data_IF_255692828416
#
_entry.id   IF_255692828416
#
_cell.length_a   1.000
_cell.length_b   1.000
_cell.length_c   1.000
_cell.angle_alpha   90.00
_cell.angle_beta   90.00
_cell.angle_gamma   90.00
#
_symmetry.space_group_name_H-M   'P 1'
#
loop_
_entity.id
_entity.type
_entity.pdbx_description
1 polymer ?
#
# COMPACT_ATOMS: atom_id res chain seq x y z
N UNK A 1 36.29 -8.36 16.19
CA UNK A 1 35.46 -9.41 15.09
C UNK A 1 34.65 -8.43 14.41
N UNK A 2 34.45 -8.45 12.81
CA UNK A 2 34.34 -7.87 12.19
C UNK A 2 32.62 -8.14 11.88
N UNK A 3 31.43 -7.57 11.87
CA UNK A 3 30.30 -7.80 11.75
C UNK A 3 30.38 -8.38 9.92
N UNK A 4 29.49 -9.21 9.81
CA UNK A 4 29.31 -10.25 8.97
C UNK A 4 28.70 -9.13 7.72
N UNK A 5 29.04 -9.19 6.47
CA UNK A 5 28.20 -8.10 5.63
C UNK A 5 26.46 -8.68 5.51
N UNK A 6 25.96 -7.71 4.98
CA UNK A 6 24.43 -7.93 5.18
C UNK A 6 23.89 -8.87 4.39
N UNK A 7 24.46 -8.89 3.41
CA UNK A 7 24.09 -10.24 2.32
C UNK A 7 24.74 -11.72 2.83
N UNK A 8 25.82 -11.71 3.52
CA UNK A 8 26.11 -13.50 4.13
C UNK A 8 25.15 -13.73 5.52
N UNK A 9 24.17 -12.87 5.72
CA UNK A 9 23.61 -12.75 7.26
C UNK A 9 22.11 -12.85 6.53
N UNK A 10 21.71 -12.52 5.37
CA UNK A 10 20.27 -12.49 4.69
C UNK A 10 20.40 -13.51 4.12
N UNK A 11 20.93 -13.79 2.78
CA UNK A 11 20.88 -14.38 1.49
C UNK A 11 20.63 -16.42 2.22
N UNK A 12 21.27 -16.60 3.17
CA UNK A 12 21.13 -17.90 3.86
C UNK A 12 19.31 -18.08 3.87
N UNK A 13 18.52 -17.23 4.82
CA UNK A 13 17.23 -16.94 5.02
C UNK A 13 16.23 -16.77 3.93
N UNK A 14 16.86 -16.16 3.34
CA UNK A 14 16.20 -15.94 1.89
C UNK A 14 16.07 -17.41 1.13
N UNK A 15 17.41 -17.98 0.42
CA UNK A 15 17.05 -19.39 0.49
C UNK A 15 16.63 -20.40 0.99
N UNK A 16 16.63 -20.18 2.31
CA UNK A 16 15.89 -21.24 3.12
C UNK A 16 14.14 -21.37 3.08
N UNK A 17 14.13 -19.55 3.24
CA UNK A 17 12.61 -18.94 2.46
C UNK A 17 11.94 -19.98 1.59
N UNK A 18 12.84 -19.33 0.40
CA UNK A 18 12.76 -20.15 -1.27
C UNK A 18 12.64 -21.78 -0.95
N UNK A 19 13.65 -22.13 -0.59
CA UNK A 19 13.74 -23.97 -1.51
C UNK A 19 13.34 -24.80 -0.14
N UNK A 20 13.42 -24.34 1.38
CA UNK A 20 13.06 -25.44 2.33
C UNK A 20 11.52 -25.93 2.05
N UNK A 21 11.68 -27.72 2.38
CA UNK A 21 10.73 -28.11 2.17
C UNK A 21 9.27 -27.85 3.24
N UNK A 22 9.28 -27.56 4.61
CA UNK A 22 8.41 -26.88 5.46
C UNK A 22 8.38 -25.33 5.34
N UNK A 23 6.99 -25.36 5.12
CA UNK A 23 6.43 -23.32 5.43
C UNK A 23 6.48 -23.11 6.79
N UNK A 24 6.86 -23.79 7.90
CA UNK A 24 6.86 -23.00 9.04
C UNK A 24 8.46 -22.52 9.06
N UNK A 25 9.60 -22.79 8.68
CA UNK A 25 10.62 -22.43 8.66
C UNK A 25 11.06 -21.80 7.31
N UNK A 26 9.76 -22.13 6.42
CA UNK A 26 10.09 -21.20 5.16
C UNK A 26 9.70 -19.37 5.61
N UNK A 27 8.59 -19.48 6.48
CA UNK A 27 8.07 -18.22 7.24
C UNK A 27 8.43 -17.48 8.61
N UNK A 28 9.43 -18.41 9.05
CA UNK A 28 10.66 -18.16 10.06
C UNK A 28 11.90 -17.46 9.73
N UNK A 29 12.39 -18.09 8.40
CA UNK A 29 13.23 -17.39 7.62
C UNK A 29 13.01 -16.11 7.28
N UNK A 30 12.31 -16.09 6.24
CA UNK A 30 11.80 -14.65 6.01
C UNK A 30 11.55 -13.43 6.97
N UNK A 31 10.97 -13.88 8.34
CA UNK A 31 10.91 -12.75 9.09
C UNK A 31 11.93 -12.72 9.78
N UNK A 32 12.79 -13.35 10.00
CA UNK A 32 14.31 -13.62 10.24
C UNK A 32 14.99 -12.55 9.42
N UNK A 33 15.18 -13.03 8.16
CA UNK A 33 15.75 -11.97 6.90
C UNK A 33 15.14 -10.69 7.08
N UNK A 34 13.47 -10.74 6.87
CA UNK A 34 12.81 -8.99 7.27
C UNK A 34 12.76 -8.38 8.12
N UNK A 35 13.51 -8.84 9.93
CA UNK A 35 14.06 -7.84 10.99
C UNK A 35 15.74 -7.81 10.25
N UNK A 36 16.61 -8.37 9.79
CA UNK A 36 17.66 -7.65 9.84
C UNK A 36 17.81 -6.87 8.88
N UNK A 37 16.92 -7.05 7.89
CA UNK A 37 16.69 -5.74 6.78
C UNK A 37 16.48 -4.70 7.07
N UNK A 38 14.82 -4.43 7.72
CA UNK A 38 15.14 -3.66 8.53
C UNK A 38 15.78 -2.89 9.87
N UNK A 39 17.01 -3.68 9.97
CA UNK A 39 17.50 -2.80 10.66
C UNK A 39 19.13 -2.48 9.97
N UNK A 40 19.20 -2.57 8.81
CA UNK A 40 19.94 -2.42 8.13
C UNK A 40 20.01 -1.02 7.12
N UNK A 41 20.99 -0.41 7.00
CA UNK A 41 21.33 0.74 6.13
C UNK A 41 20.59 0.37 4.78
N UNK A 42 19.74 1.24 4.25
CA UNK A 42 18.91 1.20 3.01
C UNK A 42 19.59 0.80 1.71
N UNK A 43 20.89 1.31 1.51
CA UNK A 43 21.20 0.96 0.22
C UNK A 43 22.38 -0.48 0.21
N UNK A 44 22.47 -0.95 1.70
CA UNK A 44 22.89 -2.24 1.89
C UNK A 44 21.78 -3.39 1.63
N UNK A 45 20.76 -3.20 2.02
CA UNK A 45 19.69 -3.88 1.99
C UNK A 45 18.34 -3.97 0.86
N UNK A 46 19.16 -3.00 -0.21
CA UNK A 46 18.88 -3.24 -1.64
C UNK A 46 19.36 -3.83 -2.11
N UNK A 47 20.36 -4.74 -1.78
CA UNK A 47 21.59 -5.29 -2.80
C UNK A 47 20.68 -6.85 -2.55
N UNK A 48 19.72 -6.73 -2.02
CA UNK A 48 19.17 -8.25 -1.60
C UNK A 48 17.62 -8.51 -1.90
N UNK A 49 17.27 -6.94 -2.13
CA UNK A 49 15.91 -6.92 -3.12
C UNK A 49 15.73 -8.40 -4.35
N UNK A 50 16.34 -8.56 -5.16
CA UNK A 50 16.00 -9.31 -5.96
C UNK A 50 15.64 -10.90 -5.03
N UNK A 51 16.26 -10.87 -4.07
CA UNK A 51 15.78 -12.12 -4.01
C UNK A 51 14.86 -12.18 -2.97
N UNK A 52 14.27 -11.20 -2.73
CA UNK A 52 13.21 -11.13 -1.86
C UNK A 52 12.12 -11.39 -2.86
N UNK A 53 12.45 -10.55 -4.16
CA UNK A 53 11.22 -10.63 -5.30
C UNK A 53 11.02 -11.88 -6.11
N UNK A 54 11.93 -12.60 -5.74
CA UNK A 54 12.08 -14.19 -6.40
C UNK A 54 10.91 -14.91 -5.38
N UNK A 55 10.94 -14.87 -4.13
CA UNK A 55 9.47 -15.30 -3.74
C UNK A 55 8.15 -14.78 -3.52
N UNK A 56 7.98 -14.29 -4.43
CA UNK A 56 6.86 -14.18 -5.31
C UNK A 56 6.02 -15.33 -6.17
N UNK A 57 7.04 -16.32 -6.62
CA UNK A 57 7.03 -17.30 -7.55
C UNK A 57 6.69 -18.62 -6.84
N UNK A 58 7.12 -18.39 -4.95
CA UNK A 58 6.15 -19.36 -4.38
C UNK A 58 5.26 -20.11 -4.56
N UNK A 59 5.21 -21.52 -4.62
CA UNK A 59 3.72 -22.06 -4.68
C UNK A 59 2.61 -21.98 -3.14
N UNK A 60 3.75 -21.23 -2.27
CA UNK A 60 3.53 -21.42 -0.48
C UNK A 60 2.50 -20.18 -0.30
N UNK A 61 0.84 -20.02 -0.77
CA UNK A 61 0.36 -18.85 -0.16
C UNK A 61 0.35 -18.29 0.70
N UNK A 62 0.67 -18.60 2.06
CA UNK A 62 1.04 -17.95 3.30
C UNK A 62 2.49 -17.24 2.88
N UNK A 63 3.29 -18.14 2.55
CA UNK A 63 4.61 -16.88 2.37
C UNK A 63 4.45 -16.09 1.48
N UNK A 64 3.28 -16.23 0.13
CA UNK A 64 3.55 -15.15 -0.71
C UNK A 64 2.79 -13.89 0.13
N UNK A 65 1.81 -14.22 0.74
CA UNK A 65 0.74 -12.72 1.94
C UNK A 65 1.91 -12.28 3.04
N UNK A 66 2.83 -13.14 3.08
CA UNK A 66 3.97 -12.64 4.29
C UNK A 66 4.85 -11.57 3.45
N UNK A 67 5.05 -12.22 2.48
CA UNK A 67 6.29 -11.67 1.17
C UNK A 67 5.55 -9.79 1.33
N UNK A 68 4.25 -9.77 1.01
CA UNK A 68 3.46 -8.80 1.01
C UNK A 68 3.71 -7.62 2.02
N UNK A 69 3.52 -8.41 3.52
CA UNK A 69 3.64 -7.52 4.46
C UNK A 69 5.24 -7.29 4.99
N UNK A 70 6.18 -7.86 4.43
CA UNK A 70 7.83 -7.54 4.47
C UNK A 70 8.14 -6.58 3.61
N UNK A 71 7.42 -6.43 2.81
CA UNK A 71 7.27 -5.14 1.13
C UNK A 71 6.82 -3.61 2.02
N UNK A 72 5.38 -4.36 2.68
CA UNK A 72 4.71 -2.70 3.48
C UNK A 72 6.34 -2.58 4.61
N UNK A 73 6.68 -3.25 5.69
CA UNK A 73 7.31 -3.14 6.36
C UNK A 73 8.85 -2.00 5.86
N UNK A 74 9.21 -2.50 4.46
CA UNK A 74 10.27 -1.73 4.29
C UNK A 74 9.68 -0.56 3.46
N UNK A 75 8.53 -0.64 2.88
CA UNK A 75 8.11 0.79 1.77
C UNK A 75 8.03 1.68 2.86
N UNK A 76 7.27 1.44 4.05
CA UNK A 76 6.78 2.19 4.97
C UNK A 76 7.82 3.02 5.72
N UNK A 77 8.95 3.03 5.54
CA UNK A 77 9.84 3.50 6.24
C UNK A 77 10.74 4.45 5.12
N UNK A 78 11.41 5.49 5.33
CA UNK A 78 12.21 6.47 4.34
C UNK A 78 13.26 5.77 3.76
N UNK A 79 13.11 4.97 2.35
CA UNK A 79 14.25 4.03 1.86
C UNK A 79 14.70 4.96 0.89
N UNK A 80 15.55 4.59 0.02
CA UNK A 80 15.75 4.91 -1.18
C UNK A 80 15.76 3.41 -1.72
N UNK A 81 15.27 3.08 -3.11
CA UNK A 81 15.35 2.18 -4.02
C UNK A 81 13.85 0.75 -3.68
N UNK A 82 12.95 1.93 -2.81
CA UNK A 82 12.01 0.78 -2.21
C UNK A 82 11.30 0.89 -3.80
N UNK A 83 11.33 1.42 -4.36
CA UNK A 83 10.44 1.37 -5.63
C UNK A 83 11.02 0.23 -6.50
N UNK A 84 12.02 -0.82 -6.44
CA UNK A 84 12.05 -2.04 -6.63
C UNK A 84 10.77 -2.77 -6.43
N UNK A 85 10.66 -3.04 -5.43
CA UNK A 85 9.91 -3.95 -5.00
C UNK A 85 8.06 -3.45 -5.19
N UNK A 86 8.33 -2.66 -5.65
CA UNK A 86 6.39 -2.27 -5.86
C UNK A 86 5.48 -3.01 -6.85
N UNK A 87 6.38 -3.37 -8.27
CA UNK A 87 6.17 -4.51 -9.38
C UNK A 87 5.59 -5.77 -8.58
N UNK A 88 6.60 -6.14 -7.56
CA UNK A 88 5.66 -7.44 -6.53
C UNK A 88 4.06 -6.90 -6.12
N UNK A 89 4.04 -6.00 -5.26
CA UNK A 89 3.15 -5.22 -4.52
C UNK A 89 2.10 -5.53 -5.90
N UNK A 90 2.28 -4.62 -7.29
CA UNK A 90 1.58 -4.50 -7.95
C UNK A 90 0.69 -5.67 -9.10
N UNK A 91 2.27 -6.89 -9.16
CA UNK A 91 1.83 -8.11 -9.68
C UNK A 91 0.36 -8.73 -9.11
N UNK A 92 0.79 -8.55 -7.32
CA UNK A 92 0.18 -9.41 -6.58
C UNK A 92 -1.49 -9.10 -6.34
N UNK A 93 -1.78 -7.97 -7.12
CA UNK A 93 -3.25 -7.55 -7.06
C UNK A 93 -4.19 -8.51 -8.40
N UNK A 94 -3.18 -9.31 -8.92
CA UNK A 94 -3.85 -10.45 -10.06
C UNK A 94 -3.12 -11.81 -9.10
N UNK A 95 -3.10 -12.14 -7.91
CA UNK A 95 -2.86 -13.61 -7.84
C UNK A 95 -3.59 -14.72 -7.72
N UNK A 96 -3.40 -15.77 -8.08
CA UNK A 96 -4.01 -17.05 -7.84
C UNK A 96 -4.73 -16.35 -6.67
N UNK A 97 -4.56 -17.05 -5.86
CA UNK A 97 -4.92 -16.91 -4.48
C UNK A 97 -5.89 -15.42 -3.96
N UNK A 98 -6.98 -15.32 -3.36
CA UNK A 98 -7.85 -13.87 -2.65
C UNK A 98 -7.03 -13.97 -1.37
N UNK A 99 -6.59 -14.17 -0.57
CA UNK A 99 -6.15 -14.17 0.40
C UNK A 99 -4.54 -13.07 0.18
N UNK A 100 -4.17 -13.42 -0.74
CA UNK A 100 -2.74 -12.52 -1.15
C UNK A 100 -3.29 -11.19 -1.43
N UNK A 101 -4.35 -11.33 -2.62
CA UNK A 101 -5.37 -10.10 -3.61
C UNK A 101 -5.45 -9.30 -1.81
N UNK A 102 -6.20 -9.67 -1.09
CA UNK A 102 -6.39 -9.19 -0.16
C UNK A 102 -5.45 -8.23 0.83
N UNK A 103 -4.86 -8.80 1.27
CA UNK A 103 -3.08 -8.50 1.71
C UNK A 103 -2.77 -7.55 1.04
N UNK A 104 -2.69 -7.58 -0.18
CA UNK A 104 -2.07 -6.41 -1.61
C UNK A 104 -2.56 -5.32 -0.86
N UNK A 105 -4.37 -4.87 -1.07
CA UNK A 105 -4.46 -3.90 -1.00
C UNK A 105 -4.63 -3.29 0.43
N UNK A 106 -4.66 -4.22 1.25
CA UNK A 106 -4.29 -3.78 3.03
C UNK A 106 -2.90 -3.16 2.93
N UNK A 107 -1.59 -4.14 2.53
CA UNK A 107 -0.74 -3.29 2.85
C UNK A 107 -0.07 -2.20 1.65
N UNK A 108 -0.69 -2.36 0.45
CA UNK A 108 -0.78 -0.91 -0.31
C UNK A 108 -1.56 0.45 -0.23
N UNK A 109 -2.90 0.10 0.71
CA UNK A 109 -2.86 1.06 1.11
C UNK A 109 -2.25 1.61 2.37
N UNK A 110 -1.78 1.07 3.17
CA UNK A 110 -1.02 1.84 4.38
C UNK A 110 0.61 2.26 3.71
N UNK A 111 0.86 1.19 2.53
CA UNK A 111 1.87 2.17 1.81
C UNK A 111 1.37 3.52 1.31
N UNK A 112 0.50 4.02 0.53
CA UNK A 112 -0.02 4.59 -0.31
C UNK A 112 -0.18 6.01 1.44
N UNK A 113 -0.75 5.58 2.02
CA UNK A 113 -1.07 6.78 2.80
C UNK A 113 0.47 6.94 3.71
N UNK A 114 1.25 6.35 3.78
CA UNK A 114 2.03 6.54 4.61
C UNK A 114 3.66 7.39 3.50
N UNK A 115 3.03 7.02 2.14
CA UNK A 115 4.48 8.09 1.10
C UNK A 115 3.49 9.10 1.29
N UNK A 116 2.17 9.40 1.26
CA UNK A 116 1.74 10.65 1.20
C UNK A 116 1.72 11.52 2.33
N UNK A 117 2.00 10.66 3.33
CA UNK A 117 2.02 11.21 4.66
C UNK A 117 3.88 12.26 4.31
N UNK A 118 4.71 11.22 4.51
CA UNK A 118 5.94 11.20 3.78
C UNK A 118 5.96 12.57 2.91
N UNK A 119 5.83 12.60 1.98
CA UNK A 119 5.57 13.96 0.64
C UNK A 119 5.09 14.83 1.20
N UNK A 120 3.91 15.20 1.81
CA UNK A 120 3.59 16.22 2.66
C UNK A 120 4.83 17.26 3.45
N UNK A 121 5.37 15.72 4.48
CA UNK A 121 6.07 16.44 5.44
C UNK A 121 7.56 17.14 4.64
N UNK A 122 7.62 16.58 3.04
CA UNK A 122 8.89 16.23 2.99
C UNK A 122 8.39 18.30 2.66
N UNK A 123 7.66 18.16 1.30
CA UNK A 123 7.00 19.49 1.00
C UNK A 123 7.12 20.90 1.85
N UNK A 124 6.21 20.21 3.45
CA UNK A 124 6.42 21.61 3.97
C UNK A 124 7.86 21.80 4.65
N UNK A 125 8.68 21.09 4.62
CA UNK A 125 10.38 20.99 5.61
C UNK A 125 11.25 22.06 4.60
N UNK A 126 10.91 20.91 3.07
CA UNK A 126 12.11 21.15 1.97
C UNK A 126 11.94 21.89 0.62
N UNK A 127 10.42 22.02 0.59
CA UNK A 127 9.76 22.35 -0.70
C UNK A 127 10.30 21.66 -1.84
N UNK A 128 11.31 20.19 -1.97
CA UNK A 128 11.75 19.83 -2.84
C UNK A 128 11.56 17.98 -2.31
N UNK A 129 10.89 17.46 -3.80
CA UNK A 129 10.77 15.89 -3.54
C UNK A 129 12.01 15.09 -3.88
N UNK A 130 12.56 13.85 -3.46
CA UNK A 130 13.49 13.64 -4.09
C UNK A 130 12.69 12.43 -5.25
N UNK A 131 13.43 12.21 -6.61
CA UNK A 131 13.30 11.52 -7.60
C UNK A 131 12.40 9.82 -7.24
N UNK A 132 13.20 9.23 -6.09
CA UNK A 132 12.47 7.92 -5.08
C UNK A 132 11.32 7.89 -5.21
N UNK A 133 10.83 9.03 -4.38
CA UNK A 133 9.94 9.17 -3.91
C UNK A 133 8.36 9.51 -5.31
N UNK A 134 9.02 10.14 -5.98
CA UNK A 134 8.23 10.68 -7.44
C UNK A 134 7.42 9.22 -8.16
N UNK A 135 8.87 8.12 -8.05
CA UNK A 135 8.59 7.00 -8.96
C UNK A 135 7.47 6.01 -7.92
N UNK A 136 8.03 6.11 -6.56
CA UNK A 136 6.83 5.40 -5.80
C UNK A 136 5.51 5.55 -6.05
N UNK A 137 5.35 7.24 -6.11
CA UNK A 137 4.16 8.08 -6.02
C UNK A 137 3.44 7.37 -7.63
N UNK A 138 4.41 7.02 -8.47
CA UNK A 138 3.87 7.00 -9.73
C UNK A 138 3.12 5.67 -9.78
N UNK A 139 3.70 4.68 -9.23
CA UNK A 139 3.36 3.39 -8.40
C UNK A 139 2.04 3.10 -7.76
N UNK A 140 2.13 4.04 -7.00
CA UNK A 140 1.12 4.88 -6.25
C UNK A 140 -0.26 4.50 -6.63
N UNK A 141 -0.24 5.23 -7.70
CA UNK A 141 -1.17 5.95 -9.07
C UNK A 141 -1.24 4.70 -9.75
N UNK A 142 -1.18 3.79 -10.22
CA UNK A 142 -1.04 2.80 -10.76
C UNK A 142 -1.84 1.68 -9.76
N UNK A 143 -1.43 1.90 -8.54
CA UNK A 143 -2.54 0.71 -7.55
C UNK A 143 -3.56 1.36 -7.41
N UNK A 144 -3.37 2.54 -7.40
CA UNK A 144 -5.36 2.64 -7.19
C UNK A 144 -6.41 2.75 -8.01
N UNK A 145 -5.39 2.79 -9.61
CA UNK A 145 -6.58 2.43 -10.41
C UNK A 145 -6.94 1.17 -10.50
N UNK A 146 -5.85 0.23 -10.57
CA UNK A 146 -5.92 -1.10 -10.51
C UNK A 146 -7.20 -1.29 -9.42
N UNK A 147 -7.00 -0.92 -7.74
CA UNK A 147 -8.01 -0.97 -7.28
C UNK A 147 -9.54 -0.99 -7.54
N UNK A 148 -9.43 0.31 -8.04
CA UNK A 148 -10.72 0.56 -8.19
C UNK A 148 -11.47 0.09 -9.20
N UNK A 149 -10.74 -0.66 -10.34
CA UNK A 149 -11.26 -1.36 -11.42
C UNK A 149 -11.51 -2.63 -10.78
N UNK A 150 -11.10 -3.05 -9.79
CA UNK A 150 -11.33 -4.58 -8.73
C UNK A 150 -13.16 -4.25 -8.36
N UNK A 151 -13.46 -2.88 -8.28
CA UNK A 151 -14.73 -2.46 -7.70
C UNK A 151 -15.97 -3.03 -8.64
N UNK A 152 -15.60 -3.07 -9.64
CA UNK A 152 -16.43 -3.84 -10.73
C UNK A 152 -16.03 -5.15 -11.74
N UNK A 153 -15.08 -5.52 -11.16
CA UNK A 153 -14.88 -7.11 -11.64
C UNK A 153 -15.84 -7.75 -11.08
N UNK A 154 -15.88 -8.84 -11.44
CA UNK A 154 -16.23 -10.59 -11.23
C UNK A 154 -14.95 -11.32 -9.94
N UNK A 155 -14.58 -10.51 -8.95
CA UNK A 155 -13.49 -10.41 -7.88
C UNK A 155 -14.59 -11.26 -6.46
N UNK A 156 -13.86 -11.83 -5.81
CA UNK A 156 -14.42 -12.37 -4.68
C UNK A 156 -15.50 -10.99 -3.89
N UNK A 157 -16.53 -11.04 -3.06
CA UNK A 157 -16.73 -10.13 -2.92
C UNK A 157 -15.85 -8.77 -1.10
N UNK A 158 -15.03 -10.02 -0.59
CA UNK A 158 -14.35 -9.33 0.47
C UNK A 158 -13.10 -8.73 -0.20
N UNK A 159 -12.61 -8.68 -1.32
CA UNK A 159 -11.75 -8.12 -2.27
C UNK A 159 -12.15 -6.49 -2.56
N UNK A 160 -13.61 -6.86 -3.12
CA UNK A 160 -14.10 -5.63 -3.78
C UNK A 160 -15.01 -4.62 -1.88
N UNK A 161 -14.91 -5.28 -0.94
CA UNK A 161 -15.24 -4.34 0.35
C UNK A 161 -13.73 -3.82 0.57
N UNK A 162 -12.80 -4.10 0.28
CA UNK A 162 -11.17 -3.80 0.76
C UNK A 162 -11.04 -2.54 -0.47
N UNK A 163 -11.26 -2.45 -1.15
CA UNK A 163 -11.12 -1.95 -2.72
C UNK A 163 -12.54 -0.65 -2.01
N UNK A 164 -13.21 -0.65 -2.04
CA UNK A 164 -14.31 0.33 -1.33
C UNK A 164 -13.91 1.37 -0.29
N UNK A 165 -12.79 0.33 0.55
CA UNK A 165 -12.56 0.84 1.84
C UNK A 165 -11.12 1.87 1.59
N UNK A 166 -10.91 1.11 0.59
CA UNK A 166 -9.44 2.33 -0.04
C UNK A 166 -10.04 3.33 -0.50
N UNK A 167 -11.26 3.03 -1.66
CA UNK A 167 -11.87 4.25 -2.12
C UNK A 167 -12.41 5.18 -1.29
N UNK A 168 -12.92 4.83 -0.24
CA UNK A 168 -13.26 5.63 1.28
C UNK A 168 -12.20 6.48 1.40
N UNK A 169 -11.09 5.89 1.83
CA UNK A 169 -10.29 6.63 2.67
C UNK A 169 -9.37 7.54 1.29
N UNK A 170 -9.49 7.04 0.01
CA UNK A 170 -8.81 8.11 -0.81
C UNK A 170 -9.41 9.15 -1.25
N UNK A 171 -11.22 9.27 -1.03
CA UNK A 171 -11.76 10.23 -0.85
C UNK A 171 -11.41 11.20 0.54
N UNK A 172 -11.31 10.34 1.64
CA UNK A 172 -10.86 11.45 2.50
C UNK A 172 -9.19 11.97 3.01
N UNK A 173 -8.63 11.37 2.27
CA UNK A 173 -7.41 12.14 2.25
C UNK A 173 -7.33 13.00 0.82
N UNK A 174 -8.63 13.69 0.08
CA UNK A 174 -8.13 14.51 -0.72
C UNK A 174 -9.11 15.50 -0.62
N UNK A 175 -10.55 15.49 0.22
CA UNK A 175 -11.43 15.89 0.16
C UNK A 175 -11.45 16.35 1.59
N UNK A 176 -10.88 18.18 1.56
CA UNK A 176 -10.54 19.15 2.39
C UNK A 176 -12.02 18.82 3.52
N UNK A 177 -11.69 18.63 4.55
CA UNK A 177 -13.05 18.98 5.77
C UNK A 177 -13.04 20.45 5.58
N UNK A 178 -14.29 21.17 5.23
CA UNK A 178 -15.08 22.28 6.25
C UNK A 178 -15.54 21.85 7.25
N UNK A 179 -14.72 21.99 8.56
CA UNK A 179 -15.21 22.29 9.73
C UNK A 179 -15.82 21.29 10.26
N UNK A 180 -15.22 20.55 10.83
CA UNK A 180 -15.23 19.28 12.40
C UNK A 180 -15.52 18.11 12.37
N UNK A 181 -14.64 17.68 12.52
CA UNK A 181 -14.16 16.41 12.73
C UNK A 181 -14.74 15.74 13.87
N UNK A 182 -15.85 14.97 13.82
CA UNK A 182 -16.51 14.21 14.27
C UNK A 182 -15.52 12.80 14.48
N UNK A 183 -15.72 11.86 14.99
CA UNK A 183 -14.47 10.84 15.45
C UNK A 183 -15.49 9.78 14.90
N UNK A 184 -13.97 9.09 13.91
CA UNK A 184 -14.31 8.32 13.30
C UNK A 184 -13.79 6.77 14.29
N UNK A 185 -14.66 5.71 13.96
CA UNK A 185 -14.53 4.49 14.75
C UNK A 185 -13.61 3.34 13.67
N UNK A 186 -12.79 4.08 13.04
CA UNK A 186 -11.53 2.93 12.39
C UNK A 186 -10.09 3.57 12.95
N UNK A 187 -9.47 3.16 13.88
CA UNK A 187 -8.17 3.64 14.75
C UNK A 187 -7.17 3.76 13.11
N UNK A 188 -7.26 2.88 12.20
CA UNK A 188 -6.28 3.15 11.08
C UNK A 188 -6.72 4.21 10.00
N UNK A 189 -8.05 4.59 9.50
CA UNK A 189 -7.99 5.68 9.19
C UNK A 189 -7.95 7.22 9.50
N UNK A 190 -8.18 7.48 10.69
CA UNK A 190 -7.97 8.34 12.00
C UNK A 190 -6.92 8.75 12.08
N UNK A 191 -5.67 7.32 12.46
CA UNK A 191 -4.32 7.90 12.32
C UNK A 191 -3.69 8.63 10.89
N UNK A 192 -4.09 8.42 9.83
CA UNK A 192 -3.11 8.76 8.80
C UNK A 192 -4.15 10.19 8.38
N UNK A 193 -5.33 10.27 8.36
CA UNK A 193 -6.60 11.71 8.28
C UNK A 193 -5.42 13.12 8.99
N UNK A 194 -4.92 12.57 10.59
CA UNK A 194 -4.54 13.97 11.08
C UNK A 194 -3.12 13.95 11.05
N UNK A 195 -2.71 13.21 10.06
CA UNK A 195 -1.13 13.51 9.49
C UNK A 195 -1.05 14.20 8.04
N UNK A 196 -2.19 13.54 7.33
CA UNK A 196 -2.12 14.19 5.88
C UNK A 196 -3.15 15.54 5.91
N UNK A 197 -2.13 17.14 5.37
CA UNK A 197 -2.97 17.96 5.24
C UNK A 197 -2.53 18.45 3.89
N UNK A 198 -3.37 18.31 2.60
CA UNK A 198 -2.88 18.41 1.61
C UNK A 198 -2.70 20.17 1.48
N UNK A 199 -3.00 20.80 2.04
CA UNK A 199 -3.01 22.54 2.44
C UNK A 199 -1.50 22.29 2.52
N UNK A 200 -0.62 21.65 2.91
CA UNK A 200 0.86 21.41 2.85
C UNK A 200 1.56 21.11 1.81
N UNK A 201 0.43 20.63 0.36
CA UNK A 201 1.37 20.05 -0.39
C UNK A 201 1.32 21.16 -1.07
N UNK A 202 0.84 22.55 -0.91
CA UNK A 202 0.20 23.63 -1.91
C UNK A 202 2.19 24.09 -2.32
N UNK A 203 2.63 24.10 -2.96
CA UNK A 203 3.85 24.53 -4.11
C UNK A 203 4.36 23.94 -5.07
N UNK A 204 4.03 24.60 -6.20
CA UNK A 204 4.30 24.48 -8.04
C UNK A 204 5.73 23.65 -8.30
N UNK A 205 4.95 21.94 -7.51
CA UNK A 205 5.70 21.11 -8.19
C UNK A 205 4.77 20.22 -9.12
N UNK A 206 5.20 19.90 -10.28
CA UNK A 206 4.44 19.42 -11.64
C UNK A 206 3.69 18.27 -10.92
N UNK A 207 4.55 17.25 -10.28
CA UNK A 207 3.76 15.86 -10.11
C UNK A 207 3.26 15.51 -9.41
N UNK A 208 2.10 16.36 -8.17
CA UNK A 208 1.20 16.37 -6.84
C UNK A 208 0.84 17.51 -7.26
N UNK A 209 0.23 18.43 -7.80
CA UNK A 209 -0.99 19.34 -8.26
C UNK A 209 -2.00 19.11 -6.76
N UNK A 210 -1.95 19.81 -5.91
CA UNK A 210 -3.14 19.57 -5.12
C UNK A 210 -4.54 19.58 -6.16
N UNK A 211 -5.11 20.62 -7.20
CA UNK A 211 -5.79 20.91 -7.99
C UNK A 211 -6.33 19.70 -8.51
N UNK A 212 -5.37 19.13 -9.24
CA UNK A 212 -5.29 17.78 -9.76
C UNK A 212 -6.01 16.27 -8.78
N UNK A 213 -5.43 16.32 -7.69
CA UNK A 213 -5.56 15.19 -6.57
C UNK A 213 -6.88 15.78 -6.04
N UNK A 214 -7.55 16.55 -5.49
CA UNK A 214 -8.54 17.44 -4.82
C UNK A 214 -10.29 17.07 -6.51
N UNK A 215 -9.71 17.35 -7.80
CA UNK A 215 -10.42 17.14 -9.37
C UNK A 215 -10.46 15.20 -8.77
N UNK A 216 -9.16 14.71 -8.79
CA UNK A 216 -9.43 13.21 -8.65
C UNK A 216 -10.14 12.67 -7.90
N UNK A 217 -10.22 13.14 -6.60
CA UNK A 217 -11.39 13.09 -5.34
C UNK A 217 -12.21 12.83 -5.74
N UNK A 218 -12.86 14.10 -6.04
CA UNK A 218 -14.19 14.47 -6.51
C UNK A 218 -14.58 13.41 -7.68
N UNK A 219 -13.98 12.71 -8.60
CA UNK A 219 -13.87 12.42 -9.68
C UNK A 219 -14.51 11.18 -8.40
N UNK A 220 -13.45 10.45 -7.91
CA UNK A 220 -13.82 9.28 -7.13
C UNK A 220 -15.61 8.92 -6.19
N UNK A 221 -15.71 10.53 -5.90
CA UNK A 221 -17.07 10.74 -5.23
C UNK A 221 -18.16 9.79 -6.00
N UNK A 222 -17.92 10.32 -7.77
CA UNK A 222 -18.69 10.31 -8.45
C UNK A 222 -19.18 8.27 -9.15
N UNK A 223 -17.57 7.31 -8.41
CA UNK A 223 -17.37 6.27 -8.21
C UNK A 223 -18.35 5.53 -7.34
N UNK A 224 -18.42 6.37 -6.16
CA UNK A 224 -18.91 5.92 -4.93
C UNK A 224 -20.59 6.13 -5.10
N UNK A 225 -21.29 7.40 -5.32
CA UNK A 225 -22.61 7.59 -6.01
C UNK A 225 -23.05 6.29 -7.17
N UNK A 226 -22.17 6.00 -8.38
CA UNK A 226 -22.41 5.01 -9.35
C UNK A 226 -23.11 3.76 -8.32
N UNK A 227 -22.09 3.40 -7.53
CA UNK A 227 -22.13 2.04 -6.61
C UNK A 227 -23.27 2.17 -6.00
N UNK A 228 -23.63 3.46 -5.41
CA UNK A 228 -24.80 3.60 -4.66
C UNK A 228 -25.99 3.64 -5.24
N UNK A 229 -26.41 3.90 -6.66
CA UNK A 229 -27.10 3.55 -7.32
C UNK A 229 -27.23 2.70 -8.00
N UNK A 230 -26.37 1.49 -7.95
CA UNK A 230 -26.33 0.41 -8.49
C UNK A 230 -27.05 -0.68 -7.29
N UNK A 231 -26.73 -0.30 -5.90
CA UNK A 231 -26.98 -0.89 -4.01
C UNK A 231 -27.98 -2.22 -4.44
N UNK A 232 -28.85 -2.05 -4.81
CA UNK A 232 -30.52 -2.74 -5.54
C UNK A 232 -29.65 -4.22 -5.54
N UNK A 233 -28.60 -4.25 -6.77
CA UNK A 233 -27.91 -5.44 -7.14
C UNK A 233 -26.70 -6.16 -6.84
N UNK A 234 -25.97 -4.91 -5.76
CA UNK A 234 -25.12 -5.85 -5.14
C UNK A 234 -25.24 -6.64 -3.79
N UNK A 235 -24.08 -7.59 -3.52
CA UNK A 235 -24.11 -8.58 -2.12
C UNK A 235 -24.86 -7.44 -1.13
N UNK A 236 -25.38 -8.05 0.00
CA UNK A 236 -25.71 -7.00 0.57
C UNK A 236 -24.75 -6.58 1.90
N UNK A 237 -23.72 -6.99 1.97
CA UNK A 237 -23.09 -6.79 3.14
C UNK A 237 -22.01 -5.65 1.56
N UNK A 238 -21.79 -5.66 0.78
CA UNK A 238 -21.30 -4.35 0.05
C UNK A 238 -22.22 -3.31 -0.20
N UNK A 239 -23.59 -3.25 -0.30
CA UNK A 239 -24.85 -2.75 -0.15
C UNK A 239 -24.19 -1.37 1.19
N UNK A 240 -24.06 -2.51 2.52
CA UNK A 240 -23.83 -1.69 3.93
C UNK A 240 -22.73 -0.86 3.62
N UNK A 241 -21.59 -1.24 3.20
CA UNK A 241 -20.39 -0.47 3.42
C UNK A 241 -20.06 0.49 2.22
N UNK A 242 -21.24 0.20 0.85
CA UNK A 242 -21.05 1.86 0.38
C UNK A 242 -22.03 2.80 1.22
N UNK A 243 -23.04 2.37 1.62
CA UNK A 243 -24.03 3.24 2.19
C UNK A 243 -23.15 3.87 3.55
N UNK A 244 -22.36 3.40 4.07
CA UNK A 244 -21.76 3.90 5.73
C UNK A 244 -20.22 4.68 4.81
N UNK A 245 -19.72 3.84 3.61
CA UNK A 245 -18.59 4.96 2.86
C UNK A 245 -19.65 6.68 2.26
N UNK A 246 -20.64 6.38 2.16
CA UNK A 246 -21.42 7.85 1.43
C UNK A 246 -21.55 8.86 2.86
N UNK A 247 -21.98 7.85 4.35
CA UNK A 247 -22.09 8.91 4.94
C UNK A 247 -20.56 9.35 5.62
N UNK A 248 -19.73 8.89 4.94
CA UNK A 248 -18.61 9.01 5.85
C UNK A 248 -17.47 10.58 5.14
#
# INVERSE_FOLDING_TARGET
MARPLLQEQVLPLLAAANNHGDLDVKLSSLRQAKDVLLSADPSQAAKVFPYLIDLQSSPEILLRKYLIQVIEDIATKPMEHTSILLPVLFASLRDSSSLVVKQTIISGTHIFCGLLEELSMQFHRRGLVERSHEELWTWMIKFKDAVFCALFEAVPVGIRLLALKFLETYILLFTPDATDSEKFTSEASTKFRKAVNISWIVGHHSFMDPAALISDANRTVGILLDLLHSASSLPGSLTISVVNSSTA
#
